data_IF_645721658947
#
_entry.id   IF_645721658947
#
_cell.length_a   1.000
_cell.length_b   1.000
_cell.length_c   1.000
_cell.angle_alpha   90.00
_cell.angle_beta   90.00
_cell.angle_gamma   90.00
#
_symmetry.space_group_name_H-M   'P 1'
#
loop_
_entity.id
_entity.type
_entity.pdbx_description
1 polymer ?
#
# COMPACT_ATOMS: atom_id res chain seq x y z
N UNK A 1 -2.23 2.35 15.39
CA UNK A 1 -2.09 1.85 14.28
C UNK A 1 -1.34 2.38 12.69
N UNK A 2 -1.26 3.07 12.74
CA UNK A 2 -0.39 4.03 12.14
C UNK A 2 0.96 4.22 12.13
N UNK A 3 1.59 4.28 13.47
CA UNK A 3 2.93 4.22 13.85
C UNK A 3 3.41 3.03 14.49
N UNK A 4 2.29 2.10 14.91
CA UNK A 4 2.95 0.40 15.15
C UNK A 4 2.76 0.08 13.72
N UNK A 5 2.53 0.05 12.59
CA UNK A 5 2.66 -0.27 11.47
C UNK A 5 4.12 0.23 10.36
N UNK A 6 4.48 1.36 10.75
CA UNK A 6 5.80 2.34 10.56
C UNK A 6 6.38 1.58 11.20
N UNK A 7 6.93 1.34 12.19
CA UNK A 7 7.83 0.97 13.00
C UNK A 7 8.00 -0.31 12.42
N UNK A 8 7.21 -1.57 12.39
CA UNK A 8 7.28 -2.83 11.53
C UNK A 8 7.58 -2.48 10.33
N UNK A 9 7.25 -1.74 9.51
CA UNK A 9 7.99 -1.28 8.19
C UNK A 9 9.19 -1.05 7.81
N UNK A 10 10.06 -0.60 9.10
CA UNK A 10 11.46 0.67 8.72
C UNK A 10 11.81 -0.56 9.89
N UNK A 11 11.48 -1.57 10.77
CA UNK A 11 12.32 -3.30 11.16
C UNK A 11 12.75 -4.00 9.92
N UNK A 12 11.76 -4.10 8.47
CA UNK A 12 11.99 -5.16 7.07
C UNK A 12 12.97 -3.84 6.13
N UNK A 13 13.49 -3.02 6.41
CA UNK A 13 14.01 -2.09 5.80
C UNK A 13 13.54 -1.47 4.90
N UNK A 14 14.10 -0.34 4.43
CA UNK A 14 13.74 0.45 3.08
C UNK A 14 13.31 0.00 1.85
N UNK A 15 12.64 0.64 0.99
CA UNK A 15 13.25 0.85 -0.62
C UNK A 15 11.82 -0.41 -0.59
N UNK A 16 10.95 -1.44 -0.28
CA UNK A 16 10.01 -2.55 -0.41
C UNK A 16 8.91 -1.82 -1.44
N UNK A 17 8.70 -3.11 -2.05
CA UNK A 17 7.38 -3.32 -2.56
C UNK A 17 5.69 -3.84 -2.02
N UNK A 18 5.35 -3.01 -1.69
CA UNK A 18 4.00 -3.04 -0.24
C UNK A 18 3.08 -3.11 -1.18
N UNK A 19 2.08 -4.37 -1.13
CA UNK A 19 0.64 -5.36 -2.01
C UNK A 19 -0.11 -4.73 -0.56
N UNK A 20 -1.17 -4.17 -0.62
CA UNK A 20 -2.13 -4.27 0.09
C UNK A 20 -3.18 -5.39 -0.40
N UNK A 21 -3.60 -6.39 0.19
CA UNK A 21 -4.96 -6.86 -0.29
C UNK A 21 -5.93 -6.94 0.35
N UNK A 22 -7.30 -6.42 0.18
CA UNK A 22 -8.99 -6.20 0.82
C UNK A 22 -9.93 -6.08 0.22
N UNK A 23 -10.83 -5.53 0.92
CA UNK A 23 -12.39 -4.84 0.30
C UNK A 23 -12.23 -4.80 -0.66
N UNK A 24 -13.00 -3.46 -1.54
CA UNK A 24 -12.80 -2.93 -2.76
C UNK A 24 -13.77 -1.34 -2.12
N UNK A 25 -13.41 -0.56 -2.50
CA UNK A 25 -13.86 0.81 -1.29
C UNK A 25 -13.09 0.65 0.14
N UNK A 26 -13.69 -0.25 0.99
CA UNK A 26 -13.64 -0.29 2.35
C UNK A 26 -12.23 0.23 2.49
N UNK A 27 -11.16 -0.87 2.22
CA UNK A 27 -9.85 -1.10 2.54
C UNK A 27 -8.94 -0.21 1.90
N UNK A 28 -9.52 0.45 0.50
CA UNK A 28 -8.45 1.24 -0.11
C UNK A 28 -8.07 2.54 0.69
N UNK A 29 -9.33 3.28 1.56
CA UNK A 29 -8.66 4.47 2.44
C UNK A 29 -7.48 3.94 3.44
N UNK A 30 -7.46 2.95 3.77
CA UNK A 30 -6.62 2.50 5.40
C UNK A 30 -5.17 1.99 4.51
N UNK A 31 -4.97 1.51 2.93
CA UNK A 31 -4.11 1.35 2.24
C UNK A 31 -3.49 2.53 2.14
N UNK A 32 -4.04 3.79 1.80
CA UNK A 32 -3.56 4.88 1.36
C UNK A 32 -3.79 6.18 2.57
N UNK A 33 -3.77 5.98 3.84
CA UNK A 33 -3.41 6.42 4.99
C UNK A 33 -1.83 5.46 5.60
N UNK A 34 -1.59 4.09 5.21
CA UNK A 34 -0.44 3.50 6.14
C UNK A 34 0.37 3.47 4.67
N UNK A 35 0.34 4.37 3.73
CA UNK A 35 0.86 4.14 2.46
C UNK A 35 1.82 5.76 3.12
N UNK A 36 0.38 6.75 3.59
CA UNK A 36 1.15 7.80 3.95
C UNK A 36 1.97 7.92 5.05
N UNK A 37 1.72 7.31 6.18
CA UNK A 37 2.53 6.54 7.08
C UNK A 37 4.18 6.25 7.10
N UNK A 38 4.21 5.85 6.03
CA UNK A 38 5.95 5.27 5.56
C UNK A 38 6.35 6.38 4.50
N UNK A 39 5.43 7.03 3.84
CA UNK A 39 6.12 7.89 2.47
C UNK A 39 7.48 8.46 2.08
N UNK A 40 8.30 8.15 3.40
CA UNK A 40 9.64 8.89 3.45
C UNK A 40 10.54 7.61 3.67
N UNK A 41 10.15 6.41 3.88
CA UNK A 41 10.86 5.21 3.59
C UNK A 41 11.46 4.94 2.38
N UNK A 42 10.58 5.50 1.26
CA UNK A 42 10.97 5.35 -0.38
C UNK A 42 10.37 3.69 -0.52
N UNK A 43 9.56 3.41 0.00
CA UNK A 43 8.50 2.44 -0.21
C UNK A 43 7.74 2.44 -1.74
N UNK A 44 7.11 1.25 -2.50
CA UNK A 44 6.32 1.37 -3.60
C UNK A 44 4.74 0.93 -2.75
N UNK A 45 3.76 1.65 -3.04
CA UNK A 45 2.57 1.11 -2.57
C UNK A 45 1.50 0.65 -3.77
N UNK A 46 1.05 -0.64 -3.58
CA UNK A 46 -0.09 -0.85 -3.93
C UNK A 46 -1.22 -1.88 -3.47
N UNK A 47 -2.70 -1.42 -4.18
CA UNK A 47 -3.47 -1.92 -3.53
C UNK A 47 -4.67 -3.13 -4.75
N UNK A 48 -4.66 -4.06 -4.58
CA UNK A 48 -5.41 -5.24 -5.04
C UNK A 48 -6.93 -5.45 -4.15
N UNK A 49 -8.12 -4.69 -5.00
CA UNK A 49 -9.18 -5.07 -4.41
C UNK A 49 -9.56 -6.33 -4.32
N UNK A 50 -10.40 -6.65 -3.44
CA UNK A 50 -10.59 -8.00 -3.60
C UNK A 50 -9.97 -9.16 -3.19
N UNK A 51 -8.70 -8.67 -2.56
CA UNK A 51 -7.34 -9.73 -3.20
C UNK A 51 -7.15 -9.94 -4.45
N UNK A 52 -7.49 -9.64 -5.42
CA UNK A 52 -7.60 -9.98 -6.82
C UNK A 52 -5.82 -9.34 -6.98
N UNK A 53 -4.59 -9.90 -6.86
CA UNK A 53 -3.63 -8.96 -7.56
C UNK A 53 -3.70 -8.53 -9.27
N UNK A 54 -4.31 -9.31 -9.96
CA UNK A 54 -4.78 -9.10 -11.26
C UNK A 54 -5.52 -7.55 -11.49
N UNK A 55 -6.04 -7.03 -10.44
CA UNK A 55 -6.31 -5.41 -10.61
C UNK A 55 -5.70 -4.96 -9.69
N UNK A 56 -4.58 -4.71 -9.21
CA UNK A 56 -3.83 -3.93 -8.69
C UNK A 56 -3.71 -2.90 -9.18
N UNK A 57 -3.70 -1.47 -8.47
CA UNK A 57 -3.13 -0.53 -8.89
C UNK A 57 -1.85 0.44 -7.97
N UNK A 58 -1.08 0.52 -8.41
CA UNK A 58 -0.06 1.79 -7.53
C UNK A 58 -0.89 2.47 -6.89
N UNK A 59 -0.38 3.10 -5.71
CA UNK A 59 -1.01 3.74 -4.73
C UNK A 59 0.09 5.30 -4.99
N UNK A 60 0.21 6.25 -5.69
CA UNK A 60 0.45 7.01 -5.86
C UNK A 60 1.09 8.88 -4.57
N UNK A 61 1.79 9.16 -4.51
CA UNK A 61 1.47 10.46 -3.55
C UNK A 61 1.29 11.76 -4.93
N UNK A 62 0.32 12.21 -4.31
CA UNK A 62 -0.34 13.06 -5.17
C UNK A 62 -0.62 14.55 -4.70
N UNK A 63 0.80 15.48 -4.20
CA UNK A 63 0.89 16.83 -3.26
C UNK A 63 -0.41 17.66 -4.05
N UNK A 64 -1.35 18.17 -2.91
CA UNK A 64 -1.36 18.28 -1.46
C UNK A 64 -2.39 17.24 -1.31
N UNK A 65 -2.94 15.89 -1.80
CA UNK A 65 -3.88 15.58 -1.65
C UNK A 65 -3.66 14.33 -0.76
N UNK A 66 -2.47 13.92 -0.48
CA UNK A 66 -1.81 12.45 -0.61
C UNK A 66 -1.90 11.50 -1.63
N UNK A 67 -2.18 10.16 -0.67
CA UNK A 67 -2.07 8.84 -1.56
C UNK A 67 -3.23 8.90 -2.63
N UNK A 68 -2.85 8.51 -3.85
CA UNK A 68 -4.17 8.22 -4.71
C UNK A 68 -3.94 7.34 -5.52
N UNK A 69 -5.03 6.30 -6.17
CA UNK A 69 -5.02 5.52 -7.10
C UNK A 69 -4.34 5.69 -8.28
N UNK A 70 -3.23 5.45 -8.88
CA UNK A 70 -2.94 5.64 -10.15
C UNK A 70 -3.02 4.44 -10.77
N UNK A 71 -1.98 4.15 -11.86
CA UNK A 71 -2.38 3.03 -13.15
C UNK A 71 -2.75 1.73 -12.42
N UNK A 72 -3.34 0.75 -13.41
CA UNK A 72 -3.47 -0.50 -13.11
C UNK A 72 -2.08 -1.25 -13.16
N UNK A 73 -1.34 -2.36 -12.90
CA UNK A 73 -0.39 -2.87 -12.42
C UNK A 73 -0.17 -4.54 -12.23
N UNK A 74 0.67 -4.70 -12.86
CA UNK A 74 0.85 -6.07 -12.66
C UNK A 74 1.56 -6.42 -11.45
N UNK A 75 1.56 -6.02 -10.53
CA UNK A 75 2.34 -6.79 -8.88
C UNK A 75 2.90 -7.78 -9.21
N UNK A 76 4.40 -7.71 -9.25
CA UNK A 76 4.95 -8.54 -9.83
C UNK A 76 5.49 -9.42 -8.51
N UNK A 77 6.55 -9.22 -8.23
CA UNK A 77 7.31 -10.33 -6.70
C UNK A 77 7.15 -8.91 -5.93
N UNK A 78 6.27 -8.72 -5.18
CA UNK A 78 6.14 -7.91 -3.88
C UNK A 78 6.99 -8.60 -2.58
N UNK A 79 7.62 -7.33 -2.12
CA UNK A 79 8.39 -8.28 -0.68
C UNK A 79 7.35 -8.07 0.20
N UNK A 80 6.39 -7.44 -0.05
CA UNK A 80 5.44 -7.57 1.96
C UNK A 80 4.05 -7.25 0.99
N UNK A 81 3.30 -8.54 1.64
CA UNK A 81 2.16 -8.32 1.50
C UNK A 81 1.10 -8.00 3.09
N UNK A 82 0.45 -7.02 2.78
CA UNK A 82 -0.65 -6.99 3.87
C UNK A 82 -2.07 -7.24 3.90
N UNK A 83 -2.33 -7.80 4.39
CA UNK A 83 -3.19 -8.74 4.67
C UNK A 83 -4.57 -7.82 5.28
N UNK A 84 -5.22 -7.18 4.67
CA UNK A 84 -6.49 -6.40 5.64
C UNK A 84 -7.93 -7.18 5.46
N UNK A 85 -8.24 -6.91 6.96
CA UNK A 85 -9.27 -7.25 7.67
C UNK A 85 -10.49 -7.71 7.29
N UNK A 86 -10.80 -6.99 5.90
CA UNK A 86 -12.15 -6.43 5.51
C UNK A 86 -12.41 -6.68 4.31
#
# INVERSE_FOLDING_TARGET
MTKAFRKVMEEFGTGKKILFLGSEAVCLPFAELLAYACRDLGDSFYFAPGGEPGKAVELRYRSPYGFQTGRRVKPGKADILVVMGG
#
